data_IF_269059739136
#
_entry.id   IF_269059739136
#
_cell.length_a   1.000
_cell.length_b   1.000
_cell.length_c   1.000
_cell.angle_alpha   90.00
_cell.angle_beta   90.00
_cell.angle_gamma   90.00
#
_symmetry.space_group_name_H-M   'P 1'
#
loop_
_entity.id
_entity.type
_entity.pdbx_description
1 polymer ?
#
# COMPACT_ATOMS: atom_id res chain seq x y z
N UNK A 1 -2.08 -7.34 -40.28
CA UNK A 1 -2.56 -7.44 -39.00
C UNK A 1 -3.91 -7.79 -38.75
N UNK A 2 -4.08 -8.68 -38.32
CA UNK A 2 -5.52 -9.59 -38.43
C UNK A 2 -6.72 -8.57 -37.32
N UNK A 3 -7.73 -8.46 -37.79
CA UNK A 3 -8.79 -7.44 -37.22
C UNK A 3 -9.13 -7.79 -36.55
N UNK A 4 -9.99 -9.43 -36.68
CA UNK A 4 -10.53 -10.11 -35.57
C UNK A 4 -9.50 -10.01 -34.44
N UNK A 5 -8.34 -10.61 -34.54
CA UNK A 5 -7.26 -10.62 -33.66
C UNK A 5 -7.17 -8.94 -32.08
N UNK A 6 -7.53 -7.65 -33.25
CA UNK A 6 -7.67 -6.36 -32.56
C UNK A 6 -8.71 -6.48 -32.10
N UNK A 7 -10.01 -6.77 -32.21
CA UNK A 7 -11.05 -6.56 -31.81
C UNK A 7 -11.39 -7.72 -30.34
N UNK A 8 -10.64 -8.83 -30.55
CA UNK A 8 -10.53 -9.83 -29.41
C UNK A 8 -9.78 -9.11 -28.31
N UNK A 9 -8.86 -8.28 -28.98
CA UNK A 9 -7.68 -8.02 -27.65
C UNK A 9 -8.23 -6.90 -26.73
N UNK A 10 -9.28 -5.99 -27.65
CA UNK A 10 -9.90 -4.62 -27.14
C UNK A 10 -11.13 -5.34 -26.28
N UNK A 11 -12.08 -5.97 -26.53
CA UNK A 11 -12.85 -6.50 -25.93
C UNK A 11 -12.25 -7.48 -24.59
N UNK A 12 -11.21 -8.28 -24.38
CA UNK A 12 -10.45 -8.40 -23.76
C UNK A 12 -9.97 -7.57 -22.37
N UNK A 13 -10.00 -5.85 -22.97
CA UNK A 13 -9.17 -5.47 -22.20
C UNK A 13 -10.41 -4.28 -21.62
N UNK A 14 -11.70 -4.53 -22.41
CA UNK A 14 -12.99 -3.61 -21.70
C UNK A 14 -13.22 -4.72 -20.65
N UNK A 15 -13.58 -5.70 -20.82
CA UNK A 15 -14.08 -6.99 -19.54
C UNK A 15 -13.42 -7.03 -18.65
N UNK A 16 -12.08 -6.90 -19.14
CA UNK A 16 -10.93 -6.77 -17.76
C UNK A 16 -11.14 -5.04 -16.87
N UNK A 17 -11.94 -4.16 -17.78
CA UNK A 17 -11.80 -3.48 -17.14
C UNK A 17 -13.37 -3.14 -16.12
N UNK A 18 -14.04 -3.58 -16.62
CA UNK A 18 -15.31 -3.86 -16.18
C UNK A 18 -15.30 -4.85 -14.98
N UNK A 19 -14.44 -5.68 -14.73
CA UNK A 19 -14.38 -6.78 -13.70
C UNK A 19 -13.65 -6.36 -12.48
N UNK A 20 -12.75 -5.78 -13.25
CA UNK A 20 -12.29 -4.51 -11.77
C UNK A 20 -13.25 -4.17 -10.65
N UNK A 21 -12.48 -4.21 -9.34
CA UNK A 21 -13.29 -3.97 -8.46
C UNK A 21 -13.86 -2.22 -8.47
N UNK A 22 -14.91 -1.70 -8.20
CA UNK A 22 -15.37 -0.69 -8.80
C UNK A 22 -14.58 0.68 -8.07
N UNK A 23 -13.84 -0.18 -6.38
CA UNK A 23 -13.13 1.04 -5.37
C UNK A 23 -12.25 1.34 -6.38
N UNK A 24 -11.45 0.68 -6.73
CA UNK A 24 -10.02 0.23 -7.69
C UNK A 24 -10.21 1.34 -8.97
N UNK A 25 -10.99 0.76 -9.31
CA UNK A 25 -11.58 1.63 -10.96
C UNK A 25 -11.67 3.33 -10.48
N UNK A 26 -12.61 3.42 -9.91
CA UNK A 26 -12.97 4.64 -9.70
C UNK A 26 -11.48 5.72 -8.74
N UNK A 27 -10.41 4.68 -8.15
CA UNK A 27 -9.44 5.23 -7.38
C UNK A 27 -8.26 5.34 -8.63
N UNK A 28 -8.16 4.34 -8.92
CA UNK A 28 -7.08 4.77 -10.55
C UNK A 28 -7.60 6.00 -11.19
N UNK A 29 -8.62 5.98 -11.50
CA UNK A 29 -9.26 6.77 -12.64
C UNK A 29 -9.02 8.36 -12.44
N UNK A 30 -9.14 8.30 -11.06
CA UNK A 30 -8.56 10.27 -10.21
C UNK A 30 -7.78 10.05 -10.32
N UNK A 31 -6.78 9.25 -10.10
CA UNK A 31 -5.41 8.76 -9.84
C UNK A 31 -4.42 9.36 -11.63
N UNK A 32 -4.93 8.78 -12.67
CA UNK A 32 -4.80 8.93 -14.01
C UNK A 32 -5.24 10.29 -14.52
N UNK A 33 -6.49 10.99 -13.88
CA UNK A 33 -6.84 12.14 -14.46
C UNK A 33 -5.83 13.23 -13.90
N UNK A 34 -5.86 12.77 -13.01
CA UNK A 34 -4.42 13.70 -12.34
C UNK A 34 -3.01 13.72 -13.08
N UNK A 35 -3.19 12.44 -13.17
CA UNK A 35 -1.50 12.96 -13.88
C UNK A 35 -1.67 13.30 -15.36
N UNK A 36 -2.65 12.99 -16.27
CA UNK A 36 -3.05 14.05 -17.08
C UNK A 36 -3.16 14.80 -17.18
N UNK A 37 -3.63 16.06 -16.25
CA UNK A 37 -3.84 17.13 -16.14
C UNK A 37 -2.67 17.77 -15.89
N UNK A 38 -1.79 17.44 -15.33
CA UNK A 38 -0.50 17.70 -15.12
C UNK A 38 0.96 17.35 -16.15
N UNK A 39 0.46 16.40 -16.68
CA UNK A 39 1.10 16.36 -18.50
C UNK A 39 0.58 17.68 -19.07
N UNK A 40 -0.73 18.13 -19.17
CA UNK A 40 -1.71 18.79 -19.79
C UNK A 40 -0.05 20.35 -19.31
N UNK A 41 -0.03 20.77 -18.11
CA UNK A 41 0.00 21.92 -17.68
C UNK A 41 1.83 21.94 -17.68
N UNK A 42 2.68 20.52 -18.09
CA UNK A 42 3.95 20.58 -18.28
C UNK A 42 4.59 20.43 -20.00
N UNK A 43 3.34 19.57 -20.45
CA UNK A 43 3.94 19.57 -21.87
C UNK A 43 3.41 20.62 -22.95
N UNK A 44 4.23 20.70 -23.85
CA UNK A 44 2.78 21.62 -24.82
C UNK A 44 1.62 20.78 -25.01
N UNK A 45 1.01 20.84 -25.49
CA UNK A 45 -0.26 20.60 -26.17
C UNK A 45 -0.19 20.62 -27.96
N UNK A 46 0.93 20.81 -28.37
CA UNK A 46 1.35 19.92 -29.70
C UNK A 46 2.44 18.54 -29.62
N UNK A 47 2.66 17.91 -28.48
CA UNK A 47 3.01 16.87 -28.39
C UNK A 47 2.29 16.04 -27.99
N UNK A 48 2.17 14.73 -28.79
CA UNK A 48 1.25 13.88 -29.70
C UNK A 48 1.64 12.61 -28.38
N UNK A 49 2.96 12.79 -27.47
CA UNK A 49 3.19 11.72 -26.87
C UNK A 49 3.15 12.45 -25.33
N UNK A 50 2.36 13.51 -25.05
CA UNK A 50 2.18 14.39 -23.89
C UNK A 50 1.53 12.94 -22.63
N UNK A 51 0.58 12.19 -22.96
CA UNK A 51 0.22 11.11 -22.50
C UNK A 51 1.10 9.94 -22.03
N UNK A 52 2.10 9.55 -23.24
CA UNK A 52 2.62 7.73 -23.32
C UNK A 52 3.66 8.29 -21.94
N UNK A 53 3.29 6.91 -21.39
CA UNK A 53 4.45 6.60 -20.28
C UNK A 53 5.34 6.27 -20.17
N UNK A 54 6.12 7.51 -19.83
CA UNK A 54 7.78 7.15 -19.96
C UNK A 54 8.55 7.72 -18.93
N UNK A 55 9.67 6.85 -18.35
CA UNK A 55 10.18 7.20 -17.67
C UNK A 55 11.08 8.24 -17.50
N UNK A 56 10.69 9.80 -17.76
CA UNK A 56 11.18 10.77 -17.33
C UNK A 56 11.13 11.05 -15.95
N UNK A 57 12.02 11.97 -15.34
CA UNK A 57 12.18 12.26 -14.16
C UNK A 57 11.97 13.32 -14.17
N UNK A 58 10.92 13.63 -13.51
CA UNK A 58 10.01 14.44 -13.18
C UNK A 58 8.61 14.65 -11.62
N UNK A 59 9.43 15.37 -10.84
CA UNK A 59 8.49 15.92 -10.11
C UNK A 59 7.32 16.10 -10.01
N UNK A 60 6.12 15.80 -9.82
CA UNK A 60 4.84 16.30 -10.02
C UNK A 60 4.95 16.90 -8.80
N UNK A 61 4.60 18.32 -8.68
CA UNK A 61 3.94 19.09 -7.68
C UNK A 61 2.68 19.02 -7.45
N UNK A 62 1.99 18.99 -5.95
CA UNK A 62 0.49 19.33 -5.73
C UNK A 62 0.44 20.62 -5.84
N UNK A 63 -0.44 21.35 -6.24
CA UNK A 63 -0.83 22.89 -5.95
C UNK A 63 -1.06 22.84 -4.59
N UNK A 64 -0.73 23.51 -3.93
CA UNK A 64 -1.53 24.36 -2.49
C UNK A 64 -1.44 24.01 -1.16
N UNK A 65 -0.41 23.00 -1.08
CA UNK A 65 -0.23 22.59 0.42
C UNK A 65 1.56 22.31 0.45
N UNK A 66 1.83 23.08 1.50
CA UNK A 66 3.24 22.69 1.95
C UNK A 66 3.81 21.21 1.67
N UNK A 67 5.09 20.95 0.86
CA UNK A 67 5.19 19.35 0.22
C UNK A 67 5.05 18.99 1.95
N UNK A 68 3.73 18.37 2.22
CA UNK A 68 3.69 17.08 3.27
C UNK A 68 3.87 16.33 2.95
N UNK A 69 5.29 15.28 3.05
CA UNK A 69 5.76 14.27 2.44
C UNK A 69 4.66 13.84 2.31
N UNK A 70 4.23 13.00 0.90
CA UNK A 70 3.62 11.61 0.60
C UNK A 70 3.63 10.12 1.72
N UNK A 71 2.61 10.00 1.75
CA UNK A 71 2.63 8.35 2.68
C UNK A 71 3.23 7.31 1.40
N UNK A 72 3.99 6.76 1.60
CA UNK A 72 4.20 5.34 1.02
C UNK A 72 3.19 4.70 0.02
N UNK A 73 2.31 4.84 0.97
CA UNK A 73 1.03 4.03 0.27
C UNK A 73 0.06 4.83 -1.13
N UNK A 74 0.11 6.04 -0.65
CA UNK A 74 0.17 7.30 -1.42
C UNK A 74 0.58 7.41 -3.00
N UNK A 75 1.97 7.01 -2.86
CA UNK A 75 3.17 7.34 -4.24
C UNK A 75 3.04 5.98 -4.66
N UNK A 76 2.98 4.47 -4.32
CA UNK A 76 2.44 3.26 -4.54
C UNK A 76 1.50 2.93 -5.25
N UNK A 77 0.27 3.50 -4.48
CA UNK A 77 -1.00 4.12 -5.69
C UNK A 77 -0.84 4.34 -6.99
N UNK A 78 -0.29 5.64 -6.86
CA UNK A 78 0.17 6.88 -8.30
C UNK A 78 0.47 5.62 -9.24
N UNK A 79 2.06 5.08 -8.46
CA UNK A 79 3.04 4.00 -9.85
C UNK A 79 2.05 2.93 -10.55
N UNK A 80 1.33 2.50 -9.39
CA UNK A 80 0.16 1.41 -9.47
C UNK A 80 -0.72 1.59 -11.18
N UNK A 81 -1.32 3.16 -10.49
CA UNK A 81 -2.28 3.41 -11.68
C UNK A 81 -1.50 4.11 -12.80
N UNK A 82 -0.39 4.86 -12.58
CA UNK A 82 0.32 4.74 -14.11
C UNK A 82 0.91 3.52 -14.67
N UNK A 83 1.33 2.71 -13.91
CA UNK A 83 1.70 1.28 -14.90
C UNK A 83 0.35 0.68 -15.22
N UNK A 84 -0.69 0.59 -14.64
CA UNK A 84 -1.88 0.31 -15.25
C UNK A 84 -2.46 1.29 -16.57
N UNK A 85 -2.25 2.28 -16.94
CA UNK A 85 -2.40 3.40 -17.81
C UNK A 85 -1.04 2.84 -19.13
N UNK A 86 0.04 2.28 -18.86
CA UNK A 86 1.20 2.11 -19.29
C UNK A 86 0.86 0.76 -19.92
N UNK A 87 -0.12 0.04 -18.82
CA UNK A 87 -0.26 -1.12 -20.20
C UNK A 87 -1.55 -1.52 -20.76
N UNK A 88 -2.12 -0.26 -20.45
CA UNK A 88 -3.71 -0.40 -21.41
C UNK A 88 -2.80 0.10 -22.63
N UNK A 89 -1.45 1.33 -22.90
CA UNK A 89 -1.27 1.69 -23.64
C UNK A 89 -0.38 0.81 -24.98
N UNK A 90 0.25 -0.13 -24.09
CA UNK A 90 0.73 -1.25 -25.08
C UNK A 90 0.21 -2.01 -25.59
N UNK A 91 -1.36 -2.44 -25.00
CA UNK A 91 -2.56 -3.50 -25.09
C UNK A 91 -2.69 -2.74 -26.63
N UNK A 92 -2.90 -1.39 -26.35
CA UNK A 92 -4.15 -0.50 -27.68
C UNK A 92 -2.60 -0.27 -28.70
N UNK A 93 -1.30 -0.66 -28.91
CA UNK A 93 0.12 -0.62 -29.40
C UNK A 93 -0.03 0.90 -29.54
N UNK A 94 -0.50 1.72 -28.59
CA UNK A 94 0.27 3.15 -28.82
C UNK A 94 1.60 2.80 -27.75
N UNK A 95 1.89 2.27 -27.43
CA UNK A 95 3.01 2.78 -26.31
C UNK A 95 4.25 1.55 -26.77
N UNK A 96 5.54 1.60 -27.26
CA UNK A 96 6.31 0.74 -27.18
C UNK A 96 7.66 0.56 -26.00
N UNK A 97 7.66 1.72 -25.25
CA UNK A 97 8.36 1.52 -24.34
C UNK A 97 8.60 0.92 -23.28
N UNK A 98 9.95 0.50 -22.63
CA UNK A 98 9.44 -0.29 -21.32
C UNK A 98 9.13 -0.34 -20.08
N UNK A 99 8.45 -0.82 -19.55
CA UNK A 99 7.38 -1.17 -18.49
C UNK A 99 8.42 -0.01 -17.46
N UNK A 100 7.73 0.90 -17.00
CA UNK A 100 8.24 1.75 -16.24
C UNK A 100 8.44 1.64 -14.71
N UNK A 101 7.75 0.79 -13.55
CA UNK A 101 7.97 0.30 -12.78
C UNK A 101 9.46 -0.19 -12.19
N UNK A 102 9.92 -1.08 -12.73
CA UNK A 102 11.61 -0.79 -12.71
C UNK A 102 12.58 0.23 -11.98
N UNK A 103 12.14 1.38 -13.15
CA UNK A 103 13.10 2.43 -12.81
C UNK A 103 12.53 3.45 -11.57
N UNK A 104 11.43 3.09 -11.32
CA UNK A 104 10.89 3.70 -9.75
C UNK A 104 10.85 2.61 -8.52
N UNK A 105 11.33 1.32 -8.58
CA UNK A 105 11.22 0.54 -7.87
C UNK A 105 12.39 0.76 -6.56
N UNK A 106 13.76 1.18 -7.12
CA UNK A 106 14.35 1.51 -5.93
C UNK A 106 13.84 3.07 -5.42
N UNK A 107 13.50 4.10 -5.82
CA UNK A 107 13.00 4.97 -4.99
C UNK A 107 11.81 4.29 -4.06
N UNK A 108 11.30 3.88 -4.37
CA UNK A 108 9.63 3.64 -3.74
C UNK A 108 10.39 2.62 -2.80
N UNK A 109 11.48 1.96 -2.36
CA UNK A 109 11.91 1.44 -1.60
C UNK A 109 12.86 2.10 -0.38
N UNK A 110 13.76 2.83 -1.56
CA UNK A 110 14.07 4.37 -0.29
C UNK A 110 12.82 4.51 0.51
N UNK A 111 11.97 5.06 -0.07
CA UNK A 111 10.64 5.79 0.59
C UNK A 111 10.15 5.30 2.02
N UNK A 112 9.83 3.89 1.61
CA UNK A 112 9.49 3.18 2.41
C UNK A 112 10.56 2.68 3.81
N UNK A 113 11.44 2.54 2.92
CA UNK A 113 12.68 2.71 4.52
C UNK A 113 13.16 4.13 5.68
N UNK A 114 12.64 5.07 4.69
CA UNK A 114 12.80 6.59 5.28
C UNK A 114 11.72 6.34 6.25
N UNK A 115 10.58 5.64 6.02
CA UNK A 115 8.94 5.90 6.71
C UNK A 115 9.05 4.80 7.75
N UNK A 116 10.03 4.03 7.48
CA UNK A 116 9.97 3.02 8.43
C UNK A 116 11.11 3.56 9.71
N UNK A 117 11.69 4.41 9.05
CA UNK A 117 12.54 4.92 10.17
C UNK A 117 11.99 5.81 10.89
N UNK A 118 11.68 6.53 10.54
CA UNK A 118 10.90 8.42 11.07
C UNK A 118 9.84 7.21 12.60
N UNK A 119 8.96 6.15 11.85
CA UNK A 119 7.97 5.38 12.31
C UNK A 119 9.01 5.12 14.00
N UNK A 120 10.16 4.23 13.49
CA UNK A 120 11.15 3.97 14.85
C UNK A 120 11.21 4.85 15.71
N UNK A 121 11.91 5.85 15.13
CA UNK A 121 12.19 7.85 15.98
C UNK A 121 11.36 7.94 16.64
N UNK A 122 10.07 8.06 15.74
CA UNK A 122 8.63 8.28 16.64
C UNK A 122 8.08 7.65 17.65
N UNK A 123 8.72 6.31 17.94
CA UNK A 123 8.34 5.44 18.96
C UNK A 123 6.37 4.91 18.19
N UNK A 124 6.20 5.03 17.22
CA UNK A 124 4.93 4.69 16.95
C UNK A 124 4.29 3.47 17.04
N UNK A 125 3.81 3.10 18.59
CA UNK A 125 3.13 2.17 19.23
C UNK A 125 2.73 0.91 17.95
N UNK A 126 3.46 -0.32 18.21
CA UNK A 126 2.79 -1.44 16.98
C UNK A 126 2.59 -1.99 17.86
N UNK A 127 2.35 -2.18 18.29
CA UNK A 127 1.20 -2.95 19.82
C UNK A 127 -0.23 -2.57 19.66
N UNK A 128 -0.16 -1.36 19.37
CA UNK A 128 -1.62 -0.39 19.23
C UNK A 128 -2.47 -1.61 18.28
N UNK A 129 -3.73 -1.79 18.46
CA UNK A 129 -4.52 -2.78 18.62
C UNK A 129 -3.96 -4.15 18.37
N UNK A 130 -3.36 -4.47 19.11
CA UNK A 130 -2.72 -6.06 19.18
C UNK A 130 -4.06 -6.66 20.03
N UNK A 131 -4.08 -7.87 20.08
CA UNK A 131 -5.60 -8.77 20.70
C UNK A 131 -5.06 -8.37 22.11
N UNK A 132 -3.88 -8.10 23.10
CA UNK A 132 -3.12 -7.73 24.27
C UNK A 132 -3.09 -6.35 24.51
N UNK A 133 -3.99 -5.77 23.66
CA UNK A 133 -4.23 -4.50 23.88
C UNK A 133 -5.78 -4.17 24.20
N UNK A 134 -6.75 -5.04 24.18
CA UNK A 134 -7.82 -4.89 24.19
C UNK A 134 -8.50 -5.32 25.88
N UNK A 135 -7.49 -5.66 26.52
CA UNK A 135 -7.65 -6.57 28.09
C UNK A 135 -7.08 -5.36 28.93
N UNK A 136 -7.69 -4.19 29.44
CA UNK A 136 -7.40 -2.99 30.27
C UNK A 136 -7.46 -3.47 31.56
N UNK A 137 -8.53 -4.02 32.40
CA UNK A 137 -9.30 -4.07 33.28
C UNK A 137 -9.03 -5.77 33.59
N UNK A 138 -8.57 -5.85 35.32
CA UNK A 138 -8.76 -6.89 35.73
C UNK A 138 -9.84 -7.51 35.68
N UNK A 139 -11.16 -7.29 35.49
CA UNK A 139 -12.49 -7.87 35.46
C UNK A 139 -12.33 -8.50 34.25
N UNK A 140 -12.19 -8.09 32.93
CA UNK A 140 -11.90 -8.61 31.34
C UNK A 140 -10.78 -9.75 31.64
N UNK A 141 -10.16 -9.99 32.35
CA UNK A 141 -9.37 -10.81 32.78
C UNK A 141 -9.44 -11.83 33.57
N UNK A 142 -10.52 -11.85 34.44
CA UNK A 142 -11.32 -12.71 35.52
C UNK A 142 -12.36 -13.38 34.32
N UNK A 143 -13.35 -12.00 33.55
CA UNK A 143 -14.27 -13.07 32.74
C UNK A 143 -13.49 -14.08 31.86
N UNK A 144 -12.52 -13.87 31.49
CA UNK A 144 -11.89 -14.70 30.12
C UNK A 144 -11.23 -16.05 31.00
N UNK A 145 -10.32 -16.17 32.39
CA UNK A 145 -10.21 -16.93 32.73
C UNK A 145 -11.71 -17.77 33.53
N UNK A 146 -12.58 -17.37 33.65
CA UNK A 146 -13.87 -18.00 34.14
C UNK A 146 -14.57 -18.81 33.02
N UNK A 147 -14.52 -18.05 31.34
CA UNK A 147 -14.55 -18.65 30.32
C UNK A 147 -13.97 -19.79 30.23
N UNK A 148 -13.01 -19.89 30.20
CA UNK A 148 -11.88 -21.39 30.43
C UNK A 148 -11.81 -22.47 31.38
N UNK A 149 -11.71 -21.94 32.33
CA UNK A 149 -12.18 -22.61 33.43
C UNK A 149 -13.28 -23.38 33.49
N UNK A 150 -14.65 -22.83 32.94
CA UNK A 150 -15.83 -23.38 32.90
C UNK A 150 -16.14 -24.56 31.78
N UNK A 151 -14.98 -24.35 30.56
CA UNK A 151 -15.24 -25.55 29.21
C UNK A 151 -14.17 -27.00 30.33
N UNK A 152 -13.93 -26.55 31.48
CA UNK A 152 -12.86 -27.71 31.67
C UNK A 152 -12.05 -28.53 31.24
N UNK A 153 -11.29 -28.38 30.13
CA UNK A 153 -10.87 -29.49 28.85
C UNK A 153 -9.11 -28.81 28.94
N UNK A 154 -8.40 -29.75 28.83
CA UNK A 154 -6.88 -29.73 28.70
C UNK A 154 -6.67 -28.43 27.85
N UNK A 155 -6.80 -28.50 26.63
CA UNK A 155 -7.27 -27.45 25.65
C UNK A 155 -7.18 -25.85 26.28
N UNK A 156 -8.57 -25.85 26.54
CA UNK A 156 -8.85 -24.82 26.40
C UNK A 156 -7.68 -24.09 28.09
N UNK A 157 -7.56 -25.04 29.00
CA UNK A 157 -7.11 -24.62 30.16
C UNK A 157 -5.40 -24.28 29.75
N UNK A 158 -4.77 -24.91 28.49
CA UNK A 158 -4.13 -24.43 27.58
C UNK A 158 -3.65 -23.01 27.31
N UNK A 159 -4.85 -23.07 26.39
CA UNK A 159 -5.12 -21.81 25.72
C UNK A 159 -5.16 -20.30 26.66
N UNK A 160 -5.99 -20.98 28.01
CA UNK A 160 -6.17 -19.63 29.15
C UNK A 160 -4.40 -19.07 29.78
N UNK A 161 -3.76 -20.36 29.78
CA UNK A 161 -2.05 -20.35 30.13
C UNK A 161 -1.48 -19.68 28.88
N UNK A 162 -1.70 -20.07 27.62
CA UNK A 162 -0.54 -19.18 26.90
C UNK A 162 -1.10 -17.54 26.68
N UNK A 163 -2.21 -17.43 26.82
CA UNK A 163 -2.81 -16.32 26.96
C UNK A 163 -2.54 -15.01 28.07
N UNK A 164 -2.47 -15.53 28.91
CA UNK A 164 -1.90 -14.73 30.44
C UNK A 164 -0.35 -14.97 30.10
N UNK A 165 0.26 -15.52 29.80
CA UNK A 165 1.70 -15.82 29.64
C UNK A 165 2.36 -14.81 28.46
N UNK A 166 1.37 -14.42 27.30
CA UNK A 166 1.59 -13.67 26.14
C UNK A 166 1.40 -12.50 26.84
N UNK A 167 0.57 -12.29 27.85
CA UNK A 167 0.23 -10.80 28.07
C UNK A 167 1.06 -10.13 29.14
N UNK A 168 1.72 -11.27 30.60
CA UNK A 168 2.93 -10.91 31.41
C UNK A 168 3.87 -10.91 31.03
N UNK A 169 4.55 -11.54 30.00
CA UNK A 169 5.98 -11.85 29.16
C UNK A 169 5.81 -10.08 28.50
N UNK A 170 4.99 -9.75 28.13
CA UNK A 170 4.94 -7.97 27.25
C UNK A 170 5.00 -7.04 28.06
N UNK A 171 4.42 -7.40 29.57
CA UNK A 171 4.29 -6.13 30.21
C UNK A 171 5.54 -5.82 31.51
N UNK A 172 6.51 -7.32 31.12
CA UNK A 172 7.99 -7.72 31.90
C UNK A 172 8.87 -7.55 31.13
N UNK A 173 9.03 -7.05 29.93
CA UNK A 173 10.43 -6.58 29.32
C UNK A 173 10.76 -5.34 29.42
N UNK A 174 12.12 -5.42 30.39
CA UNK A 174 12.69 -4.40 30.23
C UNK A 174 13.23 -3.68 28.55
N UNK A 175 12.90 -3.18 28.14
CA UNK A 175 12.90 -2.52 27.03
C UNK A 175 14.76 -2.73 26.62
N UNK A 176 15.31 -3.82 25.90
CA UNK A 176 16.36 -3.74 26.02
C UNK A 176 16.96 -2.86 24.79
N UNK A 177 17.88 -1.54 25.70
CA UNK A 177 18.14 -0.59 24.90
C UNK A 177 19.68 -0.47 24.42
N UNK A 178 20.29 -2.11 24.18
CA UNK A 178 21.32 -2.37 23.60
C UNK A 178 21.10 -3.39 22.44
N UNK A 179 20.98 -2.65 21.30
CA UNK A 179 21.71 -3.40 19.98
C UNK A 179 22.00 -1.99 19.38
N UNK A 180 22.42 -1.23 19.72
CA UNK A 180 23.14 -0.13 18.71
C UNK A 180 24.80 -1.68 18.75
N UNK A 181 24.64 -2.09 17.00
CA UNK A 181 25.88 -2.11 16.30
C UNK A 181 26.02 -3.32 15.53
N UNK A 182 25.95 -3.05 14.23
CA UNK A 182 26.01 -3.66 13.01
C UNK A 182 25.00 -3.66 12.15
#
# INVERSE_FOLDING_TARGET
>A
MNMRMHQALQETARLAKETAPQSTRKSYDRLIAEFKAWCEETFSASDPTRYLVVCRKTKVPRKGKEPEHLKYSAIDQYVSAITSLYREQVKLGANCHPEPRPYVKDLLRAHKCMEDKKKREQNVDRAANTYSDGYTTTEELIKFSDYYFGLNTSEDLRNCLEFFFGSLFTSSWPQCQSCRTC
#
